data_IF_217007652970
#
_entry.id   IF_217007652970
#
_cell.length_a   1.000
_cell.length_b   1.000
_cell.length_c   1.000
_cell.angle_alpha   90.00
_cell.angle_beta   90.00
_cell.angle_gamma   90.00
#
_symmetry.space_group_name_H-M   'P 1'
#
loop_
_entity.id
_entity.type
_entity.pdbx_description
1 polymer ?
#
# COMPACT_ATOMS: atom_id res chain seq x y z
N UNK A 1 -13.95 -15.43 -31.06
CA UNK A 1 -12.55 -15.35 -30.12
C UNK A 1 -12.09 -13.82 -29.38
N UNK A 2 -12.14 -13.92 -28.42
CA UNK A 2 -11.72 -12.47 -27.56
C UNK A 2 -12.55 -11.75 -26.96
N UNK A 3 -13.64 -12.19 -25.68
CA UNK A 3 -14.37 -11.05 -24.92
C UNK A 3 -13.86 -11.72 -23.47
N UNK A 4 -12.45 -12.51 -23.07
CA UNK A 4 -12.65 -13.16 -21.56
C UNK A 4 -11.51 -11.99 -21.03
N UNK A 5 -11.40 -10.53 -21.08
CA UNK A 5 -10.90 -10.09 -20.45
C UNK A 5 -11.28 -9.12 -19.72
N UNK A 6 -12.79 -8.47 -19.88
CA UNK A 6 -13.34 -7.90 -19.27
C UNK A 6 -13.90 -8.07 -17.39
N UNK A 7 -13.81 -9.51 -17.45
CA UNK A 7 -14.21 -10.29 -16.06
C UNK A 7 -13.19 -10.68 -15.01
N UNK A 8 -11.96 -10.56 -14.67
CA UNK A 8 -10.69 -10.67 -14.40
C UNK A 8 -10.56 -9.57 -13.67
N UNK A 9 -11.39 -8.45 -14.08
CA UNK A 9 -10.92 -7.01 -12.86
C UNK A 9 -12.21 -6.88 -12.21
N UNK A 10 -13.20 -7.34 -12.72
CA UNK A 10 -15.14 -6.58 -12.31
C UNK A 10 -15.04 -6.31 -11.14
N UNK A 11 -14.42 -6.71 -10.06
CA UNK A 11 -14.53 -6.57 -8.56
C UNK A 11 -13.19 -5.73 -7.58
N UNK A 12 -12.61 -5.64 -8.37
CA UNK A 12 -11.44 -4.47 -7.49
C UNK A 12 -12.07 -2.94 -7.41
N UNK A 13 -12.24 -2.58 -6.15
CA UNK A 13 -12.53 -1.58 -6.14
C UNK A 13 -11.03 -0.82 -6.07
N UNK A 14 -11.06 1.08 -6.11
CA UNK A 14 -9.88 1.34 -6.30
C UNK A 14 -9.10 1.13 -4.43
N UNK A 15 -9.67 0.82 -3.80
CA UNK A 15 -9.03 0.71 -2.36
C UNK A 15 -7.86 -0.62 -2.56
N UNK A 16 -8.55 -1.45 -3.09
CA UNK A 16 -7.68 -3.00 -3.79
C UNK A 16 -6.40 -2.43 -4.07
N UNK A 17 -6.93 -1.69 -4.83
CA UNK A 17 -5.74 -1.22 -6.36
C UNK A 17 -4.76 -0.52 -5.41
N UNK A 18 -4.80 0.40 -4.79
CA UNK A 18 -4.27 1.01 -4.07
C UNK A 18 -3.59 0.40 -2.74
N UNK A 19 -4.08 -0.39 -2.17
CA UNK A 19 -3.60 -1.44 -1.30
C UNK A 19 -2.65 -2.26 -1.48
N UNK A 20 -3.13 -3.13 -2.71
CA UNK A 20 -1.96 -3.73 -3.53
C UNK A 20 -0.50 -3.00 -4.01
N UNK A 21 -0.53 -1.89 -4.35
CA UNK A 21 -0.04 -1.02 -4.80
C UNK A 21 1.24 -0.80 -3.81
N UNK A 22 0.64 0.09 -2.69
CA UNK A 22 1.63 0.44 -1.55
C UNK A 22 2.40 -0.48 -0.91
N UNK A 23 1.46 -1.99 -0.77
CA UNK A 23 2.04 -3.38 -0.18
C UNK A 23 3.09 -3.59 -0.90
N UNK A 24 3.44 -3.63 -2.80
CA UNK A 24 4.27 -4.00 -3.83
C UNK A 24 5.06 -2.90 -3.51
N UNK A 25 5.15 -1.46 -3.08
CA UNK A 25 6.08 -0.57 -3.24
C UNK A 25 6.82 -0.66 -1.66
N UNK A 26 5.98 -0.86 -0.18
CA UNK A 26 6.74 -1.23 1.02
C UNK A 26 7.48 -2.53 0.81
N UNK A 27 7.14 -3.39 -0.01
CA UNK A 27 7.98 -4.97 0.15
C UNK A 27 9.05 -5.19 -0.91
N UNK A 28 9.01 -4.03 -1.94
CA UNK A 28 10.00 -4.72 -3.22
C UNK A 28 10.73 -3.33 -3.40
N UNK A 29 10.69 -2.11 -2.52
CA UNK A 29 11.59 -1.47 -2.56
C UNK A 29 12.21 -1.15 -1.32
N UNK A 30 13.62 -0.72 -1.51
CA UNK A 30 14.48 -0.05 -0.64
C UNK A 30 14.26 0.85 0.23
N UNK A 31 14.13 1.05 1.46
CA UNK A 31 13.39 2.00 2.25
C UNK A 31 14.52 3.46 1.71
N UNK A 32 16.28 3.34 1.92
CA UNK A 32 16.83 4.17 1.02
C UNK A 32 16.54 4.87 -0.10
N UNK A 33 16.14 3.87 -0.79
CA UNK A 33 16.01 4.54 -1.93
C UNK A 33 14.67 5.19 -2.47
N UNK A 34 13.86 4.60 -1.68
CA UNK A 34 12.40 5.68 -1.39
C UNK A 34 12.59 7.13 -0.37
N UNK A 35 13.71 6.94 0.13
CA UNK A 35 14.10 8.82 0.43
C UNK A 35 14.67 9.03 -0.57
N UNK A 36 15.61 8.65 -1.13
CA UNK A 36 16.32 9.52 -2.39
C UNK A 36 15.43 9.55 -3.44
N UNK A 37 14.48 8.98 -4.02
CA UNK A 37 13.28 9.24 -4.55
C UNK A 37 12.61 10.45 -4.35
N UNK A 38 12.64 10.64 -2.55
CA UNK A 38 11.69 12.03 -2.45
C UNK A 38 11.91 13.32 -1.85
N UNK A 39 13.79 13.10 -2.17
CA UNK A 39 14.55 13.84 -1.59
C UNK A 39 14.33 14.05 -0.20
N UNK A 40 14.45 13.31 0.77
CA UNK A 40 13.90 12.83 2.23
C UNK A 40 15.89 12.82 3.02
N UNK A 41 15.90 12.65 4.46
CA UNK A 41 17.00 12.31 5.30
C UNK A 41 16.52 10.66 5.28
N UNK A 42 17.34 9.96 5.54
CA UNK A 42 17.20 8.48 5.55
C UNK A 42 17.49 8.28 6.88
N UNK A 43 16.51 7.19 7.07
CA UNK A 43 16.50 6.76 8.80
C UNK A 43 17.44 6.21 9.57
N UNK A 44 17.82 6.47 10.40
CA UNK A 44 19.12 5.62 10.92
C UNK A 44 18.78 4.96 11.95
N UNK A 45 18.94 4.01 12.75
CA UNK A 45 18.79 3.42 13.75
C UNK A 45 19.26 3.79 15.17
N UNK A 46 19.24 3.99 16.34
CA UNK A 46 19.72 4.45 17.29
C UNK A 46 21.71 3.71 17.46
N UNK A 47 21.79 2.77 17.12
CA UNK A 47 23.11 2.31 16.87
C UNK A 47 23.72 2.96 15.36
N UNK A 48 23.31 3.46 14.52
CA UNK A 48 23.66 4.08 13.48
C UNK A 48 24.00 3.40 12.37
N UNK A 49 22.46 2.34 12.64
CA UNK A 49 22.66 0.98 11.48
C UNK A 49 21.56 1.92 10.51
N UNK A 50 21.47 1.55 9.71
CA UNK A 50 20.32 2.23 8.55
C UNK A 50 19.02 1.14 8.68
N UNK A 51 17.97 1.86 8.80
CA UNK A 51 16.77 0.85 9.38
C UNK A 51 15.98 0.85 7.99
N UNK A 52 15.88 -0.34 7.99
CA UNK A 52 15.37 -1.35 7.17
C UNK A 52 13.65 -1.87 7.03
N UNK A 53 12.83 -1.77 5.91
CA UNK A 53 11.56 -2.74 5.95
C UNK A 53 11.72 -3.94 6.15
N UNK A 54 11.31 -4.47 7.32
CA UNK A 54 11.32 -5.95 7.56
C UNK A 54 9.69 -6.85 7.38
N UNK A 55 8.82 -6.25 7.31
CA UNK A 55 7.43 -6.73 7.17
C UNK A 55 6.43 -5.41 6.68
N UNK A 56 5.61 -6.21 5.87
CA UNK A 56 4.45 -5.20 5.71
C UNK A 56 3.47 -6.07 5.22
N UNK A 57 2.33 -5.79 5.70
CA UNK A 57 1.05 -6.41 5.64
C UNK A 57 -0.37 -5.91 5.67
N UNK A 58 -1.16 -6.67 5.04
CA UNK A 58 -2.46 -6.11 4.96
C UNK A 58 -2.94 -5.72 6.09
N UNK A 59 -4.08 -5.05 6.27
CA UNK A 59 -5.13 -5.39 7.59
C UNK A 59 -6.45 -4.72 7.09
N UNK A 60 -7.57 -4.93 7.64
CA UNK A 60 -8.93 -4.44 7.35
C UNK A 60 -9.75 -4.54 8.75
N UNK A 61 -10.08 -3.12 8.74
CA UNK A 61 -10.05 -3.08 10.34
C UNK A 61 -12.24 -3.88 9.93
N UNK A 62 -13.13 -3.97 11.15
CA UNK A 62 -14.36 -4.88 10.69
C UNK A 62 -15.13 -3.95 11.30
N UNK A 63 -14.72 -3.10 11.87
CA UNK A 63 -15.36 -1.69 12.20
C UNK A 63 -16.84 -1.01 11.87
N UNK A 64 -18.08 -1.15 12.13
CA UNK A 64 -19.24 -1.07 11.47
C UNK A 64 -19.73 0.03 10.98
N UNK A 65 -18.21 1.34 10.57
CA UNK A 65 -18.85 2.96 10.27
C UNK A 65 -17.21 3.38 9.57
N UNK A 66 -16.75 2.71 9.32
CA UNK A 66 -15.46 3.22 8.08
C UNK A 66 -14.95 1.75 7.81
N UNK A 67 -14.80 1.59 6.25
CA UNK A 67 -13.68 0.62 5.49
C UNK A 67 -12.74 0.92 5.88
N UNK A 68 -11.38 0.80 6.43
CA UNK A 68 -10.52 1.41 6.52
C UNK A 68 -9.64 0.39 6.71
N UNK A 69 -8.86 0.41 5.34
CA UNK A 69 -7.97 -0.63 4.25
C UNK A 69 -6.94 -0.08 4.62
N UNK A 70 -5.52 -0.74 4.62
CA UNK A 70 -4.36 -0.65 5.38
C UNK A 70 -3.53 -1.43 4.80
N UNK A 71 -2.02 -0.81 5.21
CA UNK A 71 -0.57 -1.60 5.59
C UNK A 71 0.37 -1.12 6.44
N UNK A 72 0.44 -2.45 7.57
CA UNK A 72 0.82 -2.18 8.50
C UNK A 72 2.53 -2.38 7.94
N UNK A 73 3.47 -1.40 9.07
CA UNK A 73 4.52 -1.76 8.32
C UNK A 73 5.64 -1.65 9.51
N UNK A 74 6.20 -3.01 9.56
CA UNK A 74 7.51 -3.11 10.74
C UNK A 74 8.88 -2.93 10.44
N UNK A 75 9.46 -2.55 10.76
CA UNK A 75 10.90 -1.60 10.67
C UNK A 75 12.00 -2.38 11.76
N UNK A 76 13.54 -2.49 11.34
CA UNK A 76 14.13 -3.43 12.07
C UNK A 76 14.72 -2.42 12.95
N UNK A 77 14.63 -1.34 13.30
CA UNK A 77 14.60 -0.60 15.03
C UNK A 77 13.54 -1.07 15.33
N UNK A 78 12.41 -2.04 15.31
CA UNK A 78 11.43 -2.42 16.16
C UNK A 78 10.07 -1.20 16.14
N UNK A 79 10.32 -0.11 15.19
CA UNK A 79 8.96 0.55 15.43
C UNK A 79 7.73 -0.08 14.70
N UNK A 80 6.67 0.63 14.37
CA UNK A 80 5.93 -0.31 13.98
C UNK A 80 4.84 0.61 13.38
N UNK A 81 4.44 1.21 12.64
CA UNK A 81 3.64 2.11 11.22
C UNK A 81 2.33 1.50 10.89
N UNK A 82 1.31 2.12 10.89
CA UNK A 82 -0.14 1.99 10.01
C UNK A 82 -0.34 3.07 9.11
N UNK A 83 -0.21 2.83 8.07
CA UNK A 83 -1.07 3.32 6.53
C UNK A 83 -2.68 2.88 6.47
N UNK A 84 -3.64 3.95 6.72
CA UNK A 84 -4.51 3.94 6.30
C UNK A 84 -5.03 4.41 4.63
N UNK A 85 -5.60 3.15 4.23
CA UNK A 85 -6.72 4.17 3.18
C UNK A 85 -8.02 4.47 3.08
N UNK A 86 -8.31 5.78 3.48
CA UNK A 86 -9.62 6.42 3.59
C UNK A 86 -10.15 6.86 2.20
N UNK A 87 -11.43 6.30 2.02
CA UNK A 87 -12.14 6.65 1.13
C UNK A 87 -13.24 7.76 1.71
N UNK A 88 -12.61 8.98 0.75
CA UNK A 88 -13.26 10.33 1.30
C UNK A 88 -14.94 10.35 0.13
N UNK A 89 -14.72 9.75 -1.16
CA UNK A 89 -15.55 9.96 -2.12
C UNK A 89 -15.69 8.49 -2.92
N UNK A 90 -16.26 7.77 -3.37
CA UNK A 90 -16.21 6.64 -4.41
C UNK A 90 -16.68 7.74 -5.81
N UNK A 91 -15.80 7.12 -6.60
CA UNK A 91 -16.11 7.66 -8.18
C UNK A 91 -17.78 7.32 -8.19
N UNK A 92 -18.26 8.04 -9.06
CA UNK A 92 -20.22 7.79 -9.63
C UNK A 92 -19.73 6.80 -10.46
N UNK A 93 -19.67 5.42 -10.86
CA UNK A 93 -20.08 4.90 -11.91
C UNK A 93 -19.37 3.93 -12.47
N UNK A 94 -19.38 2.96 -13.44
CA UNK A 94 -18.56 1.81 -13.65
C UNK A 94 -17.00 2.14 -13.85
N UNK A 95 -16.19 1.71 -12.92
CA UNK A 95 -14.40 2.05 -13.03
C UNK A 95 -14.22 1.43 -14.37
N UNK A 96 -13.36 1.85 -15.63
CA UNK A 96 -12.54 1.91 -16.73
C UNK A 96 -11.17 1.39 -16.06
N UNK A 97 -10.82 0.32 -15.96
CA UNK A 97 -9.46 -0.35 -15.62
C UNK A 97 -8.46 -0.40 -16.93
N UNK A 98 -7.53 0.12 -17.00
CA UNK A 98 -6.39 -0.15 -17.95
C UNK A 98 -5.66 -1.12 -17.51
N UNK A 99 -4.96 -2.56 -18.59
CA UNK A 99 -3.76 -3.36 -18.58
C UNK A 99 -2.87 -2.01 -18.00
N UNK A 100 -1.85 -2.77 -17.92
CA UNK A 100 -0.23 -2.16 -18.19
C UNK A 100 0.11 -2.52 -19.35
#
# INVERSE_FOLDING_TARGET
MSNDCADEFGEYAHEEILQALVLSLLTSGDLDQLCDDADLPHLVGHDGVPVTITSARVYRDAGVLTLDRGVWLELSDGSVFGLTIGVSRRPHGEVTLRRP
#
